data_IF_838416454554
#
_entry.id   IF_838416454554
#
_cell.length_a   1.000
_cell.length_b   1.000
_cell.length_c   1.000
_cell.angle_alpha   90.00
_cell.angle_beta   90.00
_cell.angle_gamma   90.00
#
_symmetry.space_group_name_H-M   'P 1'
#
loop_
_entity.id
_entity.type
_entity.pdbx_description
1 polymer ?
#
# COMPACT_ATOMS: atom_id res chain seq x y z
N UNK A 1 -13.61 7.36 17.47
CA UNK A 1 -14.27 6.50 16.22
C UNK A 1 -12.95 5.26 16.58
N UNK A 2 -13.86 4.26 16.63
CA UNK A 2 -12.96 2.99 16.37
C UNK A 2 -12.37 2.67 15.09
N UNK A 3 -11.62 1.94 14.64
CA UNK A 3 -10.69 1.24 13.49
C UNK A 3 -10.26 0.31 13.81
N UNK A 4 -9.80 -1.09 12.44
CA UNK A 4 -9.17 -1.76 12.54
C UNK A 4 -8.45 -2.00 11.43
N UNK A 5 -7.23 -2.71 11.52
CA UNK A 5 -5.99 -2.62 10.62
C UNK A 5 -5.88 -3.84 9.97
N UNK A 6 -5.79 -3.74 8.64
CA UNK A 6 -5.93 -5.49 8.47
C UNK A 6 -4.75 -4.80 6.96
N UNK A 7 -3.52 -5.73 7.15
CA UNK A 7 -1.91 -5.26 6.44
C UNK A 7 -1.55 -6.69 6.23
N UNK A 8 -0.71 -6.80 5.00
CA UNK A 8 0.15 -7.26 4.14
C UNK A 8 1.41 -6.40 3.90
N UNK A 9 2.71 -7.01 4.57
CA UNK A 9 3.72 -6.22 4.08
C UNK A 9 4.87 -7.40 4.12
N UNK A 10 4.92 -6.98 3.05
CA UNK A 10 6.54 -8.16 2.84
C UNK A 10 7.91 -7.79 2.91
N UNK A 11 8.50 -6.12 2.81
CA UNK A 11 9.48 -5.98 3.35
C UNK A 11 9.54 -4.75 4.71
N UNK A 12 8.16 -4.28 5.06
CA UNK A 12 7.83 -3.61 6.11
C UNK A 12 7.84 -2.12 5.55
N UNK A 13 7.57 -2.18 4.30
CA UNK A 13 7.06 -0.68 3.63
C UNK A 13 5.68 -0.43 4.10
N UNK A 14 4.74 -1.25 3.80
CA UNK A 14 3.41 -0.91 4.26
C UNK A 14 3.22 -0.97 5.43
N UNK A 15 3.99 -1.65 6.58
CA UNK A 15 3.92 -2.03 8.03
C UNK A 15 3.93 -0.45 8.39
N UNK A 16 5.40 0.17 7.55
CA UNK A 16 5.59 1.34 8.15
C UNK A 16 3.65 2.33 8.13
N UNK A 17 3.22 2.37 7.19
CA UNK A 17 2.27 3.55 6.47
C UNK A 17 0.90 3.09 7.57
N UNK A 18 0.91 1.52 8.34
CA UNK A 18 0.22 1.14 9.17
C UNK A 18 0.31 1.39 10.71
N UNK A 19 1.67 1.50 10.88
CA UNK A 19 2.30 2.12 11.83
C UNK A 19 1.72 3.46 12.19
N UNK A 20 1.99 4.26 11.10
CA UNK A 20 1.61 5.75 10.72
C UNK A 20 -0.15 5.59 11.29
N UNK A 21 -0.37 5.30 10.78
CA UNK A 21 -2.12 5.29 11.15
C UNK A 21 -2.66 4.78 12.26
N UNK A 22 -1.84 4.11 13.15
CA UNK A 22 -2.07 4.07 14.95
C UNK A 22 -1.89 5.45 15.25
N UNK A 23 -0.50 6.13 15.40
CA UNK A 23 0.33 7.33 15.67
C UNK A 23 -1.28 8.20 15.96
N UNK A 24 -1.75 8.46 14.60
CA UNK A 24 -2.56 9.32 13.98
C UNK A 24 -4.11 9.36 14.27
N UNK A 25 -4.55 7.52 14.87
CA UNK A 25 -6.08 7.55 15.09
C UNK A 25 -5.92 6.87 16.44
N UNK A 26 -4.77 6.78 17.11
CA UNK A 26 -4.46 6.43 18.38
C UNK A 26 -4.71 5.02 18.71
N UNK A 27 -3.67 4.30 19.01
CA UNK A 27 -3.69 2.56 19.32
C UNK A 27 -4.80 2.23 20.06
N UNK A 28 -5.25 2.79 20.93
CA UNK A 28 -6.17 2.98 22.12
C UNK A 28 -7.63 2.66 21.41
N UNK A 29 -8.05 2.94 20.08
CA UNK A 29 -8.88 2.78 18.97
C UNK A 29 -8.94 1.88 18.09
N UNK A 30 -7.91 0.86 18.57
CA UNK A 30 -8.06 -0.31 17.25
C UNK A 30 -8.67 -0.95 18.57
N UNK A 31 -9.57 -2.16 17.08
CA UNK A 31 -10.46 -2.80 17.39
C UNK A 31 -9.99 -4.38 16.44
N UNK A 32 -11.19 -4.94 17.05
CA UNK A 32 -11.56 -6.17 15.48
C UNK A 32 -11.83 -5.36 14.52
N UNK A 33 -12.15 -5.84 13.53
CA UNK A 33 -12.67 -6.10 12.12
C UNK A 33 -14.41 -5.59 12.40
N UNK A 34 -14.91 -6.51 13.27
CA UNK A 34 -16.53 -6.61 13.41
C UNK A 34 -16.40 -5.52 13.93
N UNK A 35 -15.97 -4.59 15.18
CA UNK A 35 -16.28 -3.78 16.03
C UNK A 35 -15.99 -2.33 15.30
N UNK A 36 -15.12 -2.27 14.14
CA UNK A 36 -14.35 -1.27 13.83
C UNK A 36 -15.72 0.09 12.64
N UNK A 37 -15.21 1.00 13.12
CA UNK A 37 -16.00 1.79 12.32
C UNK A 37 -15.21 2.33 11.11
N UNK A 38 -13.92 1.99 11.14
CA UNK A 38 -13.24 2.20 10.06
C UNK A 38 -12.18 0.64 10.17
N UNK A 39 -12.26 0.54 8.75
CA UNK A 39 -11.06 -0.59 8.35
C UNK A 39 -10.27 -0.19 7.70
N UNK A 40 -8.69 0.05 7.65
CA UNK A 40 -7.80 0.24 7.19
C UNK A 40 -6.78 -1.22 6.81
N UNK A 41 -7.62 -0.90 5.15
CA UNK A 41 -6.71 -1.99 4.80
C UNK A 41 -5.81 -1.76 3.63
N UNK A 42 -4.56 -2.50 3.66
CA UNK A 42 -2.62 -2.05 3.39
C UNK A 42 -2.23 -3.49 3.04
N UNK A 43 -2.14 -3.13 1.62
CA UNK A 43 -1.02 -4.35 1.17
C UNK A 43 0.52 -3.68 0.25
N UNK A 44 1.39 -4.29 0.51
CA UNK A 44 2.69 -4.34 -0.97
C UNK A 44 1.58 -4.33 -2.01
N UNK A 45 1.89 -4.27 -2.82
CA UNK A 45 1.71 -4.80 -4.62
C UNK A 45 2.53 -5.71 -5.19
N UNK A 46 1.56 -7.03 -4.95
CA UNK A 46 1.87 -8.03 -6.07
C UNK A 46 1.34 -8.23 -7.34
N UNK A 47 2.26 -7.90 -8.24
CA UNK A 47 1.75 -8.05 -9.91
C UNK A 47 0.45 -7.03 -10.45
N UNK A 48 0.42 -5.76 -9.65
CA UNK A 48 -0.24 -4.79 -10.08
C UNK A 48 -1.25 -4.66 -8.90
N UNK A 49 -1.59 -5.50 -8.09
CA UNK A 49 -2.89 -5.81 -7.14
C UNK A 49 -2.34 -6.05 -5.83
N UNK A 50 -3.63 -6.52 -4.97
CA UNK A 50 -3.57 -6.85 -3.47
C UNK A 50 -2.61 -8.34 -3.42
N UNK A 51 -1.78 -8.17 -2.32
CA UNK A 51 -1.59 -9.91 -1.73
C UNK A 51 -2.09 -10.45 -1.86
N UNK A 52 -2.19 -11.88 -2.40
CA UNK A 52 -2.81 -12.86 -2.29
C UNK A 52 -3.51 -13.51 -0.93
N UNK A 53 -2.12 -13.18 0.37
CA UNK A 53 -2.59 -13.79 1.57
C UNK A 53 -3.74 -12.73 2.04
N UNK A 54 -4.09 -11.47 1.99
CA UNK A 54 -5.48 -10.82 2.06
C UNK A 54 -6.95 -11.32 1.82
N UNK A 55 -6.94 -12.39 0.76
CA UNK A 55 -8.11 -12.87 0.14
C UNK A 55 -9.49 -13.75 1.23
N UNK A 56 -8.53 -14.20 2.09
CA UNK A 56 -9.86 -14.38 3.00
C UNK A 56 -10.01 -13.78 4.07
N UNK A 57 -9.32 -12.56 4.27
CA UNK A 57 -10.07 -11.52 4.92
C UNK A 57 -11.01 -10.71 4.13
N UNK A 58 -10.78 -10.46 2.83
CA UNK A 58 -11.80 -9.56 2.50
C UNK A 58 -13.25 -9.45 3.07
N UNK A 59 -13.95 -10.61 2.98
CA UNK A 59 -15.21 -10.98 2.95
C UNK A 59 -15.48 -10.31 4.66
N UNK A 60 -14.82 -10.06 4.94
CA UNK A 60 -15.04 -8.80 6.73
C UNK A 60 -15.34 -7.89 6.22
N UNK A 61 -15.00 -7.41 5.13
CA UNK A 61 -15.15 -5.79 4.87
C UNK A 61 -16.50 -5.53 3.99
N UNK A 62 -17.18 -6.59 3.82
CA UNK A 62 -18.84 -6.55 3.26
C UNK A 62 -19.59 -5.08 4.43
N UNK A 63 -20.03 -4.23 4.00
CA UNK A 63 -20.80 -3.11 4.76
C UNK A 63 -20.01 -2.39 5.51
N UNK A 64 -18.58 -2.54 4.88
CA UNK A 64 -17.61 -1.63 5.92
C UNK A 64 -16.87 -0.39 5.18
N UNK A 65 -17.11 0.72 5.99
CA UNK A 65 -15.95 1.82 5.62
C UNK A 65 -14.43 1.88 5.50
N UNK A 66 -14.02 1.36 4.37
CA UNK A 66 -12.33 0.87 4.17
C UNK A 66 -11.72 2.49 3.63
N UNK A 67 -10.51 2.44 4.39
CA UNK A 67 -9.42 3.04 3.77
C UNK A 67 -8.47 1.93 2.77
N UNK A 68 -8.02 2.15 1.90
CA UNK A 68 -7.07 1.57 1.12
C UNK A 68 -5.94 2.05 1.35
N UNK A 69 -4.47 1.58 1.09
CA UNK A 69 -3.58 2.17 1.26
C UNK A 69 -2.32 0.88 0.82
N UNK A 70 -1.11 1.34 0.38
CA UNK A 70 -0.75 0.59 -0.16
C UNK A 70 0.90 1.59 -0.28
N UNK A 71 1.98 0.20 -0.90
CA UNK A 71 3.29 0.24 -1.56
C UNK A 71 3.35 -0.33 -2.51
N UNK A 72 4.32 0.41 -3.64
CA UNK A 72 4.71 -0.33 -4.56
C UNK A 72 5.98 -0.05 -5.41
N UNK A 73 6.76 -0.83 -5.58
CA UNK A 73 8.24 -0.48 -6.00
C UNK A 73 8.38 0.30 -7.15
N UNK A 74 7.46 -0.35 -7.99
CA UNK A 74 7.58 0.79 -9.39
C UNK A 74 6.53 2.27 -9.19
N UNK A 75 6.62 2.90 -10.16
CA UNK A 75 5.63 4.23 -10.10
C UNK A 75 6.23 5.51 -10.15
N UNK A 76 5.66 6.26 -9.33
CA UNK A 76 6.26 7.55 -9.13
C UNK A 76 5.30 8.62 -9.72
N UNK A 77 4.19 8.08 -10.38
CA UNK A 77 3.28 8.74 -10.87
C UNK A 77 2.07 8.96 -10.36
N UNK A 78 1.11 9.31 -9.72
CA UNK A 78 -0.18 9.15 -9.36
C UNK A 78 -1.47 8.45 -10.53
N UNK A 79 -1.01 8.56 -11.89
CA UNK A 79 -1.71 7.98 -12.90
C UNK A 79 -1.47 6.22 -12.67
N UNK A 80 -0.45 5.92 -12.24
CA UNK A 80 0.03 4.20 -12.23
C UNK A 80 -0.61 4.01 -10.63
N UNK A 81 -0.10 4.84 -9.42
CA UNK A 81 -0.85 4.34 -7.84
C UNK A 81 -2.14 4.59 -8.46
N UNK A 82 -3.06 5.47 -9.09
CA UNK A 82 -4.61 4.99 -9.15
C UNK A 82 -5.29 4.06 -9.63
N UNK A 83 -3.94 3.37 -10.62
CA UNK A 83 -4.31 1.99 -11.68
C UNK A 83 -4.15 0.69 -10.58
N UNK A 84 -3.24 0.92 -9.17
CA UNK A 84 -2.72 -0.31 -8.83
C UNK A 84 -4.19 -0.13 -7.79
N UNK A 85 -4.33 1.30 -7.38
CA UNK A 85 -5.17 1.47 -6.07
C UNK A 85 -7.17 0.83 -6.81
N UNK A 86 -7.17 1.25 -8.08
CA UNK A 86 -8.60 0.36 -8.53
C UNK A 86 -8.11 -0.54 -8.28
N UNK A 87 -7.35 -1.72 -8.79
CA UNK A 87 -7.12 -3.14 -8.42
C UNK A 87 -7.74 -3.50 -7.04
N UNK A 88 -6.76 -2.96 -5.89
CA UNK A 88 -7.36 -2.97 -4.59
C UNK A 88 -8.74 -2.90 -4.34
N UNK A 89 -9.99 -1.90 -5.17
CA UNK A 89 -10.88 -1.60 -4.81
C UNK A 89 -11.90 -2.34 -5.25
N UNK A 90 -11.29 -3.12 -6.57
CA UNK A 90 -11.96 -4.28 -6.99
C UNK A 90 -12.13 -5.24 -6.72
N UNK A 91 -11.16 -5.75 -5.88
CA UNK A 91 -11.25 -6.89 -4.97
C UNK A 91 -12.51 -6.76 -3.83
N UNK A 92 -12.56 -5.26 -3.53
CA UNK A 92 -13.52 -5.57 -2.50
C UNK A 92 -14.44 -6.10 -2.40
N UNK A 93 -15.46 -6.81 -1.73
CA UNK A 93 -16.68 -7.83 -1.44
C UNK A 93 -17.67 -6.28 -1.92
N UNK A 94 -19.24 -6.40 -2.04
CA UNK A 94 -20.00 -5.70 -2.42
C UNK A 94 -20.28 -4.98 -1.52
N UNK A 95 -20.93 -3.85 -1.04
CA UNK A 95 -21.49 -2.76 -0.55
C UNK A 95 -20.31 -2.18 0.81
N UNK A 96 -18.93 -2.71 0.41
CA UNK A 96 -18.11 -2.10 0.76
C UNK A 96 -17.98 -0.69 0.24
N UNK A 97 -17.30 0.42 1.37
CA UNK A 97 -17.42 2.04 1.18
C UNK A 97 -15.80 2.62 0.71
N UNK A 98 -15.37 2.83 -0.33
CA UNK A 98 -13.87 3.54 -0.19
C UNK A 98 -13.97 5.08 0.42
N UNK A 99 -13.29 4.84 1.53
CA UNK A 99 -13.74 6.38 2.46
C UNK A 99 -12.44 7.45 1.66
N UNK A 100 -11.24 6.23 1.12
CA UNK A 100 -10.00 7.26 0.89
C UNK A 100 -9.03 6.27 0.61
N UNK A 101 -7.95 6.94 0.02
CA UNK A 101 -7.16 6.01 -0.43
C UNK A 101 -5.62 6.75 -0.45
N UNK A 102 -4.28 5.61 -0.35
CA UNK A 102 -2.99 5.94 -0.64
C UNK A 102 -2.15 5.03 -1.09
N UNK A 103 -1.39 5.90 -1.79
CA UNK A 103 -0.16 4.95 -2.58
C UNK A 103 1.06 5.47 -2.82
N UNK A 104 2.26 4.86 -2.00
CA UNK A 104 3.19 5.48 -2.32
C UNK A 104 4.63 4.28 -2.96
N UNK A 105 5.48 4.90 -3.30
CA UNK A 105 6.47 4.15 -3.66
C UNK A 105 7.14 3.10 -1.97
N UNK A 106 7.64 1.90 -2.16
CA UNK A 106 8.30 1.47 -1.15
C UNK A 106 9.50 0.70 -1.95
N UNK A 107 10.78 0.54 -1.17
CA UNK A 107 12.09 0.49 -1.52
C UNK A 107 12.19 -1.14 -1.57
N UNK A 108 12.12 -1.62 -2.62
CA UNK A 108 12.60 -3.20 -2.79
C UNK A 108 14.12 -3.55 -2.76
N UNK A 109 14.25 -4.98 -2.41
CA UNK A 109 15.49 -5.62 -2.08
C UNK A 109 16.50 -5.16 -2.48
N UNK A 110 17.60 -5.35 -2.62
CA UNK A 110 18.81 -5.36 -3.41
C UNK A 110 18.92 -6.38 -4.03
N UNK A 111 18.93 -7.28 -3.92
CA UNK A 111 18.77 -8.77 -5.07
C UNK A 111 17.61 -8.06 -6.36
N UNK A 112 16.81 -7.83 -6.11
CA UNK A 112 15.78 -7.00 -7.41
C UNK A 112 16.96 -6.24 -8.13
N UNK A 113 17.83 -5.24 -7.90
CA UNK A 113 18.31 -4.57 -8.33
C UNK A 113 19.81 -5.18 -9.24
N UNK A 114 19.92 -6.62 -8.25
CA UNK A 114 21.62 -6.85 -8.48
C UNK A 114 21.04 -7.79 -9.77
N UNK A 115 19.83 -8.31 -10.29
CA UNK A 115 19.18 -9.37 -10.84
C UNK A 115 18.82 -8.60 -12.63
N UNK A 116 18.12 -6.93 -12.15
CA UNK A 116 18.00 -6.38 -13.29
C UNK A 116 19.13 -6.08 -13.77
N UNK A 117 20.26 -5.53 -13.20
CA UNK A 117 22.13 -5.44 -13.56
C UNK A 117 22.19 -6.42 -14.61
N UNK A 118 21.71 -7.62 -14.31
CA UNK A 118 22.16 -8.74 -14.96
C UNK A 118 21.32 -8.66 -16.72
N UNK A 119 20.45 -8.64 -16.18
CA UNK A 119 19.77 -8.37 -17.48
C UNK A 119 19.68 -7.39 -18.10
N UNK A 120 19.67 -6.29 -17.99
CA UNK A 120 20.01 -5.11 -18.43
C UNK A 120 21.50 -5.08 -19.59
N UNK A 121 22.32 -6.52 -19.20
CA UNK A 121 23.49 -6.80 -20.03
C UNK A 121 23.08 -7.14 -21.75
N UNK A 122 21.94 -8.29 -21.49
CA UNK A 122 21.44 -8.60 -22.65
C UNK A 122 20.44 -7.50 -23.39
N UNK A 123 19.66 -6.75 -22.34
CA UNK A 123 18.09 -5.67 -22.55
C UNK A 123 18.30 -4.61 -21.98
N UNK A 124 19.31 -3.61 -22.30
CA UNK A 124 19.15 -2.56 -21.96
C UNK A 124 18.38 -1.80 -21.85
N UNK A 125 17.35 -1.80 -22.83
CA UNK A 125 16.36 -0.57 -23.47
C UNK A 125 15.12 -0.79 -22.30
N UNK A 126 15.16 -2.34 -21.90
CA UNK A 126 14.15 -2.95 -20.57
C UNK A 126 14.54 -2.63 -19.24
N UNK A 127 15.77 -2.79 -18.81
CA UNK A 127 16.14 -3.17 -17.84
C UNK A 127 17.37 -2.02 -17.28
N UNK A 128 17.37 -0.90 -17.75
CA UNK A 128 18.10 0.10 -17.53
C UNK A 128 16.77 1.16 -16.99
N UNK A 129 15.28 1.86 -17.14
CA UNK A 129 14.68 2.21 -16.53
C UNK A 129 14.31 1.20 -15.14
N UNK A 130 14.27 0.07 -15.44
CA UNK A 130 14.11 -0.49 -13.99
C UNK A 130 14.94 -0.36 -12.98
N UNK A 131 16.34 -0.42 -13.09
CA UNK A 131 17.29 0.08 -12.11
C UNK A 131 17.35 1.79 -11.30
N UNK A 132 16.77 2.48 -12.66
CA UNK A 132 16.69 3.86 -12.40
C UNK A 132 15.65 3.87 -11.46
N UNK A 133 14.46 3.92 -11.64
CA UNK A 133 13.09 3.24 -10.95
C UNK A 133 13.51 2.57 -9.35
N UNK A 134 14.75 1.72 -9.12
CA UNK A 134 14.97 1.25 -8.28
C UNK A 134 15.67 1.97 -7.29
N UNK A 135 16.34 2.47 -8.17
CA UNK A 135 17.32 4.01 -6.74
C UNK A 135 16.32 5.09 -6.90
N UNK A 136 15.21 5.21 -7.40
CA UNK A 136 14.24 6.49 -6.70
C UNK A 136 13.71 5.81 -6.03
N UNK A 137 13.12 4.57 -5.63
CA UNK A 137 12.54 3.97 -4.50
C UNK A 137 13.10 4.39 -3.37
N UNK A 138 14.87 3.81 -3.50
CA UNK A 138 15.66 3.78 -2.22
C UNK A 138 15.10 5.21 -1.11
N UNK A 139 15.11 4.46 0.34
CA UNK A 139 14.52 5.34 0.90
C UNK A 139 13.15 5.63 1.47
N UNK A 140 12.21 4.93 0.54
CA UNK A 140 10.92 5.43 0.60
C UNK A 140 10.22 4.02 1.33
N UNK A 141 8.92 4.46 2.10
CA UNK A 141 8.78 5.29 2.14
C UNK A 141 9.49 6.51 3.08
N UNK A 142 9.29 7.66 2.68
CA UNK A 142 10.23 8.84 3.43
C UNK A 142 9.11 9.51 4.63
N UNK A 143 9.78 10.31 4.73
CA UNK A 143 8.72 11.25 6.09
C UNK A 143 7.83 12.11 5.30
N UNK A 144 7.97 12.43 3.65
CA UNK A 144 7.33 13.06 2.80
C UNK A 144 5.67 12.40 2.62
N UNK A 145 6.58 11.06 2.19
CA UNK A 145 5.35 10.06 1.89
C UNK A 145 4.16 9.44 3.38
N UNK A 146 4.77 9.33 4.41
CA UNK A 146 4.30 9.54 5.63
C UNK A 146 3.20 10.99 5.89
N UNK A 147 4.08 11.84 5.75
CA UNK A 147 3.54 13.25 6.09
C UNK A 147 1.70 13.24 4.97
N UNK A 148 2.44 12.83 3.67
CA UNK A 148 0.78 12.41 2.74
C UNK A 148 -0.34 11.71 3.23
N UNK A 149 0.41 10.48 3.45
CA UNK A 149 -0.34 9.43 4.07
C UNK A 149 -1.10 9.63 5.16
N UNK A 150 -1.16 10.10 6.40
CA UNK A 150 -1.22 11.05 7.14
C UNK A 150 -2.39 12.62 6.87
N UNK A 151 -2.01 12.92 5.85
CA UNK A 151 -3.35 14.47 5.12
C UNK A 151 -4.36 13.78 4.34
N UNK A 152 -4.16 12.78 3.73
CA UNK A 152 -5.12 11.63 3.22
C UNK A 152 -6.03 10.71 3.61
N UNK A 153 -5.38 10.30 5.17
CA UNK A 153 -6.38 9.53 6.38
C UNK A 153 -7.32 10.27 7.03
N UNK A 154 -6.42 11.64 7.53
CA UNK A 154 -7.40 12.23 8.14
C UNK A 154 -8.33 13.43 7.51
N UNK A 155 -8.23 13.18 5.85
CA UNK A 155 -8.97 13.64 4.86
C UNK A 155 -10.14 12.48 5.08
N UNK A 156 -10.25 11.50 5.31
CA UNK A 156 -11.36 10.49 4.83
C UNK A 156 -12.31 10.09 6.50
N UNK A 157 -11.57 10.60 7.14
CA UNK A 157 -12.69 10.62 8.37
C UNK A 157 -13.38 11.50 8.64
#
# INVERSE_FOLDING_TARGET
MSYAIICSSKTGNTKKLAQRAREVLGEKNECSTADADLVLLGSWTDKGGLDPALEDALPQLAAKRVFLFGTCGFGGSQAYYDRVLDRFQSALPEGAQVVGRFMCQGQMPPAVRARYVTMAEQDPKRFEPMIENFDRALGHPDAADLTAFEVALRAAL
#
